data_IF_695800717264
#
_entry.id   IF_695800717264
#
_cell.length_a   1.000
_cell.length_b   1.000
_cell.length_c   1.000
_cell.angle_alpha   90.00
_cell.angle_beta   90.00
_cell.angle_gamma   90.00
#
_symmetry.space_group_name_H-M   'P 1'
#
loop_
_entity.id
_entity.type
_entity.pdbx_description
1 polymer ?
#
# COMPACT_ATOMS: atom_id res chain seq x y z
N UNK A 1 13.34 -5.34 17.17
CA UNK A 1 11.63 -5.24 17.34
C UNK A 1 11.27 -4.16 17.39
N UNK A 2 10.25 -3.59 16.52
CA UNK A 2 10.32 -2.19 16.39
C UNK A 2 9.59 -1.23 17.29
N UNK A 3 10.09 -0.05 18.23
CA UNK A 3 9.83 0.26 19.17
C UNK A 3 8.20 1.36 19.01
N UNK A 4 7.68 0.89 19.37
CA UNK A 4 5.98 1.82 19.57
C UNK A 4 6.38 2.91 19.39
N UNK A 5 7.12 3.57 20.14
CA UNK A 5 6.97 4.72 20.90
C UNK A 5 7.81 5.82 19.93
N UNK A 6 9.30 5.22 18.94
CA UNK A 6 9.63 5.93 18.52
C UNK A 6 9.28 5.70 16.61
N UNK A 7 8.34 4.72 16.51
CA UNK A 7 6.96 4.49 15.66
C UNK A 7 5.86 5.77 15.54
N UNK A 8 5.49 6.06 16.87
CA UNK A 8 4.46 7.10 17.16
C UNK A 8 4.91 8.18 16.75
N UNK A 9 5.81 8.51 17.23
CA UNK A 9 6.68 9.65 16.99
C UNK A 9 7.14 10.36 15.56
N UNK A 10 7.48 9.25 14.82
CA UNK A 10 8.26 9.56 13.55
C UNK A 10 6.79 9.91 12.60
N UNK A 11 5.32 8.98 12.54
CA UNK A 11 4.34 8.64 12.09
C UNK A 11 3.09 8.90 12.05
N UNK A 12 2.67 9.08 13.25
CA UNK A 12 1.53 9.29 13.98
C UNK A 12 1.38 11.22 13.37
N UNK A 13 0.01 11.65 12.55
CA UNK A 13 -0.07 12.92 11.83
C UNK A 13 1.36 13.05 11.10
N UNK A 14 2.10 12.48 10.53
CA UNK A 14 3.02 13.04 9.67
C UNK A 14 2.75 12.01 8.35
N UNK A 15 1.86 12.46 7.75
CA UNK A 15 1.78 12.30 6.05
C UNK A 15 3.25 12.26 5.13
N UNK A 16 3.71 12.77 5.36
CA UNK A 16 5.25 12.93 4.67
C UNK A 16 6.07 12.02 4.96
N UNK A 17 6.10 11.55 6.39
CA UNK A 17 7.20 10.60 6.90
C UNK A 17 6.57 9.33 6.47
N UNK A 18 4.97 8.99 6.39
CA UNK A 18 4.46 7.48 5.86
C UNK A 18 4.35 7.11 4.57
N UNK A 19 4.50 8.83 4.12
CA UNK A 19 4.46 8.49 2.39
C UNK A 19 6.16 8.02 2.31
N UNK A 20 7.19 8.37 2.44
CA UNK A 20 8.53 8.15 2.70
C UNK A 20 8.71 6.61 2.75
N UNK A 21 8.18 6.46 4.07
CA UNK A 21 8.60 4.99 4.43
C UNK A 21 8.09 4.25 3.80
N UNK A 22 6.55 4.44 2.95
CA UNK A 22 5.91 3.29 2.60
C UNK A 22 6.17 3.12 1.01
N UNK A 23 6.87 4.38 0.43
CA UNK A 23 7.63 4.29 -0.92
C UNK A 23 8.85 3.37 -0.99
N UNK A 24 9.47 3.62 -0.14
CA UNK A 24 10.29 2.64 -0.26
C UNK A 24 10.36 1.02 0.18
N UNK A 25 9.07 0.51 1.28
CA UNK A 25 8.83 -0.41 0.97
C UNK A 25 8.26 -1.12 -0.29
N UNK A 26 7.57 -0.18 -1.14
CA UNK A 26 6.82 -0.54 -1.64
C UNK A 26 8.01 -1.10 -3.34
N UNK A 27 9.21 -0.22 -2.90
CA UNK A 27 10.07 -0.14 -4.04
C UNK A 27 10.84 -1.52 -3.86
N UNK A 28 10.28 -1.98 -3.10
CA UNK A 28 11.27 -3.64 -2.79
C UNK A 28 10.44 -4.58 -3.75
N UNK A 29 9.17 -4.18 -3.74
CA UNK A 29 8.36 -5.27 -4.75
C UNK A 29 8.50 -6.56 -3.65
N UNK A 30 8.19 -6.62 -2.38
CA UNK A 30 8.32 -7.62 -1.56
C UNK A 30 7.02 -7.66 -0.97
N UNK A 31 5.80 -8.30 -1.25
CA UNK A 31 4.64 -8.65 -0.74
C UNK A 31 4.62 -8.27 0.56
N UNK A 32 5.45 -9.21 0.83
CA UNK A 32 5.23 -9.28 2.40
C UNK A 32 6.22 -8.44 3.77
N UNK A 33 7.30 -7.90 2.83
CA UNK A 33 7.60 -6.44 3.43
C UNK A 33 6.59 -5.35 3.30
N UNK A 34 5.59 -5.14 2.17
CA UNK A 34 4.93 -4.30 1.77
C UNK A 34 3.90 -3.85 3.38
N UNK A 35 3.32 -5.56 3.34
CA UNK A 35 2.53 -5.68 4.32
C UNK A 35 3.08 -5.28 5.73
N UNK A 36 3.96 -5.81 6.20
CA UNK A 36 4.42 -5.45 7.53
C UNK A 36 4.86 -3.68 7.30
N UNK A 37 5.05 -2.82 6.02
CA UNK A 37 5.57 -1.60 6.44
C UNK A 37 4.00 -1.28 6.63
N UNK A 38 3.31 -1.65 6.04
CA UNK A 38 1.47 -1.24 6.23
C UNK A 38 1.08 -0.96 7.39
N UNK A 39 1.17 -2.30 8.50
CA UNK A 39 0.55 -2.56 9.69
C UNK A 39 1.92 -1.81 10.73
N UNK A 40 2.95 -1.90 10.59
CA UNK A 40 3.73 -0.86 11.03
C UNK A 40 2.92 0.43 11.34
N UNK A 41 3.18 0.63 10.19
CA UNK A 41 2.49 2.54 9.89
C UNK A 41 0.95 2.71 10.88
N UNK A 42 0.15 1.44 10.56
CA UNK A 42 -1.23 1.19 10.91
C UNK A 42 -0.90 1.63 12.51
N UNK A 43 -0.41 0.43 13.45
CA UNK A 43 -0.29 0.57 14.65
C UNK A 43 0.74 1.62 15.46
N UNK A 44 1.12 2.50 14.63
CA UNK A 44 1.90 4.07 14.83
C UNK A 44 0.76 4.96 15.02
N UNK A 45 -0.44 4.58 14.66
CA UNK A 45 -1.74 5.47 14.63
C UNK A 45 -2.56 5.34 15.50
N UNK A 46 -3.65 6.56 16.18
CA UNK A 46 -4.73 6.45 16.86
C UNK A 46 -5.76 5.67 16.56
N UNK A 47 -5.63 4.14 16.39
CA UNK A 47 -6.40 3.59 15.44
C UNK A 47 -7.70 3.68 15.42
N UNK A 48 -8.19 3.87 16.82
CA UNK A 48 -9.57 4.61 17.00
C UNK A 48 -10.44 5.31 16.16
N UNK A 49 -9.50 6.45 16.38
CA UNK A 49 -9.79 7.46 14.93
C UNK A 49 -9.54 7.09 13.81
N UNK A 50 -8.59 6.33 13.18
CA UNK A 50 -8.43 6.44 12.01
C UNK A 50 -9.67 5.58 11.39
N UNK A 51 -9.97 4.06 12.30
CA UNK A 51 -11.08 2.97 12.05
C UNK A 51 -12.24 4.07 11.38
N UNK A 52 -12.49 5.12 12.53
CA UNK A 52 -13.68 6.23 12.33
C UNK A 52 -13.56 6.57 11.06
N UNK A 53 -12.38 7.02 10.81
CA UNK A 53 -11.94 8.03 9.25
C UNK A 53 -12.61 6.92 8.02
N UNK A 54 -11.88 6.28 8.21
CA UNK A 54 -11.83 5.10 6.98
C UNK A 54 -13.22 4.38 6.64
N UNK A 55 -14.13 4.31 8.05
CA UNK A 55 -15.40 3.71 8.22
C UNK A 55 -15.38 2.59 8.57
N UNK A 56 -14.28 1.64 9.14
CA UNK A 56 -14.08 0.84 9.75
C UNK A 56 -13.69 0.42 10.88
N UNK A 57 -13.77 -0.97 11.01
CA UNK A 57 -14.23 -1.18 12.90
C UNK A 57 -12.44 -1.40 13.18
N UNK A 58 -12.03 -1.26 14.59
CA UNK A 58 -10.64 -1.23 14.81
C UNK A 58 -10.22 -2.10 14.62
N UNK A 59 -11.09 -3.43 15.08
CA UNK A 59 -10.63 -4.85 15.37
C UNK A 59 -10.62 -5.44 13.82
N UNK A 60 -11.20 -4.90 12.94
CA UNK A 60 -11.22 -5.28 11.22
C UNK A 60 -9.85 -4.56 10.59
N UNK A 61 -9.19 -3.27 11.06
CA UNK A 61 -8.40 -2.73 10.57
C UNK A 61 -7.17 -3.73 10.74
N UNK A 62 -7.40 -4.45 12.35
CA UNK A 62 -6.39 -5.10 12.83
C UNK A 62 -5.85 -6.45 12.01
N UNK A 63 -7.27 -6.93 11.83
CA UNK A 63 -7.48 -8.33 11.04
C UNK A 63 -6.66 -8.23 9.43
N UNK A 64 -7.47 -7.24 8.63
CA UNK A 64 -7.12 -6.84 7.35
C UNK A 64 -5.78 -6.53 7.37
N UNK A 65 -4.92 -5.71 8.08
CA UNK A 65 -3.47 -5.76 7.85
C UNK A 65 -2.84 -6.33 8.08
N UNK A 66 -3.01 -7.61 9.44
CA UNK A 66 -2.61 -8.14 10.22
C UNK A 66 -1.14 -9.34 9.66
N UNK A 67 -1.59 -9.92 8.50
CA UNK A 67 -1.07 -10.93 7.68
C UNK A 67 -1.36 -12.10 7.39
N UNK A 68 -2.78 -11.99 7.89
CA UNK A 68 -3.85 -13.54 7.99
C UNK A 68 -4.49 -13.43 6.54
N UNK A 69 -5.01 -12.55 6.20
CA UNK A 69 -5.44 -11.72 4.28
C UNK A 69 -4.82 -11.35 3.57
N UNK A 70 -4.97 -11.16 2.41
CA UNK A 70 -4.33 -10.55 1.72
C UNK A 70 -5.70 -9.36 1.48
N UNK A 71 -5.40 -8.20 1.93
CA UNK A 71 -5.75 -6.65 1.43
C UNK A 71 -6.29 -6.91 0.13
N UNK A 72 -7.58 -6.39 0.13
CA UNK A 72 -7.78 -5.97 -1.35
C UNK A 72 -7.16 -4.51 -1.11
N UNK A 73 -7.09 -3.96 -2.85
CA UNK A 73 -6.78 -2.85 -2.74
C UNK A 73 -7.32 -1.93 -2.72
N UNK A 74 -9.01 -1.82 -2.70
CA UNK A 74 -10.00 -0.96 -2.02
C UNK A 74 -9.68 -0.69 -0.50
N UNK A 75 -8.95 -1.60 0.22
CA UNK A 75 -8.92 -1.80 1.59
C UNK A 75 -8.05 -1.21 1.77
N UNK A 76 -6.64 -1.31 0.84
CA UNK A 76 -5.38 -0.44 1.24
C UNK A 76 -5.96 1.34 0.54
N UNK A 77 -6.74 1.46 -0.42
CA UNK A 77 -6.91 2.99 -1.00
C UNK A 77 -7.83 3.47 0.34
N UNK A 78 -8.68 2.83 1.03
CA UNK A 78 -9.60 3.57 2.03
C UNK A 78 -8.27 3.99 3.78
N UNK A 79 -7.14 2.89 3.78
CA UNK A 79 -6.30 3.09 4.74
C UNK A 79 -5.50 4.20 4.40
N UNK A 80 -5.16 4.49 2.87
CA UNK A 80 -4.04 5.34 2.47
C UNK A 80 -4.99 7.19 2.68
N UNK A 81 -6.45 6.94 2.29
CA UNK A 81 -7.07 7.92 2.45
C UNK A 81 -7.08 8.43 3.84
N UNK A 82 -7.21 7.73 4.38
CA UNK A 82 -7.06 7.76 6.00
C UNK A 82 -5.88 8.23 6.41
N UNK A 83 -4.95 7.98 6.43
CA UNK A 83 -3.62 8.59 6.47
C UNK A 83 -3.03 9.69 5.78
N UNK A 84 -3.72 10.57 5.04
CA UNK A 84 -3.43 11.15 4.02
C UNK A 84 -2.09 10.86 3.07
N UNK A 85 -2.24 9.23 2.29
CA UNK A 85 -1.40 9.58 1.20
C UNK A 85 -2.24 9.14 0.04
N UNK A 86 -1.59 8.70 -0.91
CA UNK A 86 -2.27 7.90 -1.91
C UNK A 86 -1.23 7.42 -3.06
N UNK A 87 -1.73 6.35 -3.75
CA UNK A 87 -1.04 5.92 -4.59
C UNK A 87 -0.38 6.68 -5.69
N UNK A 88 0.78 6.44 -6.26
CA UNK A 88 1.64 6.79 -7.57
C UNK A 88 1.94 5.68 -8.70
N UNK A 89 1.94 6.40 -10.03
CA UNK A 89 2.78 5.13 -10.75
C UNK A 89 3.64 5.87 -11.25
N UNK A 90 5.02 4.69 -11.32
CA UNK A 90 6.25 5.51 -12.43
C UNK A 90 6.77 4.59 -13.09
N UNK A 91 6.96 4.41 -13.82
CA UNK A 91 7.56 3.76 -15.53
C UNK A 91 8.65 3.31 -14.30
N UNK A 92 9.13 1.66 -14.75
CA UNK A 92 10.23 1.20 -14.45
C UNK A 92 11.44 1.66 -15.81
N UNK A 93 12.35 1.78 -15.10
CA UNK A 93 13.02 2.55 -16.47
C UNK A 93 13.60 1.20 -17.25
N UNK A 94 13.27 1.75 -19.25
CA UNK A 94 13.48 1.36 -19.84
C UNK A 94 14.10 0.17 -20.12
N UNK A 95 15.06 0.08 -19.35
CA UNK A 95 16.12 -1.48 -19.60
C UNK A 95 15.44 -2.64 -18.92
N UNK A 96 14.88 -2.17 -17.32
CA UNK A 96 14.62 -2.89 -16.53
C UNK A 96 13.54 -4.33 -17.39
N UNK A 97 12.77 -3.65 -18.32
CA UNK A 97 11.68 -4.68 -18.48
C UNK A 97 11.89 -4.80 -20.16
N UNK A 98 12.55 -5.82 -20.28
CA UNK A 98 12.64 -6.05 -22.21
C UNK A 98 11.44 -6.52 -22.72
N UNK A 99 12.00 -6.15 -24.13
CA UNK A 99 10.49 -6.27 -24.61
C UNK A 99 9.62 -7.29 -24.74
N UNK A 100 8.77 -7.40 -24.59
CA UNK A 100 7.83 -8.78 -25.06
C UNK A 100 8.20 -9.29 -26.15
N UNK A 101 8.53 -10.87 -26.23
CA UNK A 101 8.41 -11.39 -27.45
C UNK A 101 6.87 -11.46 -28.04
N UNK A 102 6.68 -11.18 -29.12
CA UNK A 102 5.35 -11.84 -29.50
C UNK A 102 4.61 -13.00 -29.29
N UNK A 103 3.30 -13.19 -28.99
CA UNK A 103 3.12 -14.11 -28.97
C UNK A 103 2.66 -14.77 -30.47
N UNK A 104 2.44 -15.93 -30.72
CA UNK A 104 2.01 -16.20 -32.13
C UNK A 104 0.19 -16.45 -32.33
N UNK A 105 -0.49 -15.96 -31.14
CA UNK A 105 -1.54 -15.07 -31.66
C UNK A 105 -1.84 -14.45 -30.67
N UNK A 106 -2.67 -13.60 -31.10
CA UNK A 106 -2.74 -12.29 -30.52
C UNK A 106 -3.83 -12.64 -29.88
N UNK A 107 -3.78 -11.92 -28.59
CA UNK A 107 -4.82 -12.01 -27.57
C UNK A 107 -6.15 -10.82 -28.25
N UNK A 108 -7.08 -11.47 -28.11
CA UNK A 108 -8.27 -10.79 -28.13
C UNK A 108 -8.63 -9.83 -27.76
N UNK A 109 -8.56 -8.66 -28.22
CA UNK A 109 -8.19 -7.54 -27.22
C UNK A 109 -9.50 -7.52 -26.26
N UNK A 110 -8.79 -7.02 -25.05
CA UNK A 110 -9.77 -6.42 -24.66
C UNK A 110 -9.63 -5.03 -24.41
N UNK A 111 -9.93 -4.58 -24.62
CA UNK A 111 -10.12 -3.01 -24.92
C UNK A 111 -9.37 -2.44 -24.11
N UNK A 112 -9.00 -2.29 -23.65
CA UNK A 112 -8.87 -1.26 -23.05
C UNK A 112 -8.93 -0.79 -22.96
N UNK A 113 -9.16 -0.51 -22.55
CA UNK A 113 -9.81 0.45 -22.27
C UNK A 113 -8.96 0.88 -21.76
N UNK A 114 -9.26 1.10 -21.84
CA UNK A 114 -8.73 1.83 -21.70
C UNK A 114 -8.46 2.37 -22.34
N UNK A 115 -8.07 1.78 -22.47
CA UNK A 115 -7.67 2.34 -22.68
C UNK A 115 -7.72 3.69 -22.58
N UNK A 116 -7.92 3.70 -23.12
CA UNK A 116 -7.69 4.28 -22.59
C UNK A 116 -7.47 4.51 -22.32
#
# INVERSE_FOLDING_TARGET
MSDRKADIKMFRDNPLAIASYLSDSFDKNDYDAILLALNRVLRSQNVQALAREAGLRRDRLYKTFGGETDPTLYRVMDLFEALGVRFTVQALLPRAIPPRPKLGRPRKASPKPGAV
#
